data_IF_932932666630
#
_entry.id   IF_932932666630
#
_cell.length_a   1.000
_cell.length_b   1.000
_cell.length_c   1.000
_cell.angle_alpha   90.00
_cell.angle_beta   90.00
_cell.angle_gamma   90.00
#
_symmetry.space_group_name_H-M   'P 1'
#
loop_
_entity.id
_entity.type
_entity.pdbx_description
1 polymer ?
#
# COMPACT_ATOMS: atom_id res chain seq x y z
N UNK A 1 41.71 42.86 -6.42
CA UNK A 1 41.15 41.75 -6.52
C UNK A 1 41.29 40.45 -6.35
N UNK A 2 41.00 39.80 -5.47
CA UNK A 2 41.13 38.40 -4.44
C UNK A 2 40.48 37.02 -5.43
N UNK A 3 41.33 36.40 -5.79
CA UNK A 3 41.00 35.42 -6.59
C UNK A 3 40.54 34.37 -5.76
N UNK A 4 40.47 34.40 -3.77
CA UNK A 4 39.74 33.35 -2.86
C UNK A 4 38.43 33.44 -3.39
N UNK A 5 37.63 34.59 -3.72
CA UNK A 5 36.21 34.93 -3.48
C UNK A 5 35.84 33.88 -5.10
N UNK A 6 36.49 33.66 -5.89
CA UNK A 6 35.96 33.25 -6.97
C UNK A 6 35.93 31.72 -7.04
N UNK A 7 36.67 30.74 -5.97
CA UNK A 7 36.57 29.65 -6.42
C UNK A 7 35.33 29.24 -5.52
N UNK A 8 35.48 30.00 -4.20
CA UNK A 8 34.18 29.88 -2.97
C UNK A 8 32.58 29.91 -3.98
N UNK A 9 32.45 30.95 -5.13
CA UNK A 9 31.00 31.29 -6.00
C UNK A 9 30.80 29.83 -7.00
N UNK A 10 32.16 29.26 -7.64
CA UNK A 10 31.64 28.48 -8.72
C UNK A 10 31.25 27.06 -8.10
N UNK A 11 31.78 26.72 -6.73
CA UNK A 11 31.47 25.70 -6.57
C UNK A 11 29.87 25.28 -5.98
N UNK A 12 29.43 26.69 -5.65
CA UNK A 12 27.74 26.83 -4.85
C UNK A 12 27.23 26.54 -5.89
N UNK A 13 27.92 27.59 -7.19
CA UNK A 13 26.93 27.40 -8.48
C UNK A 13 26.78 26.01 -9.05
N UNK A 14 27.79 25.41 -8.95
CA UNK A 14 27.66 24.02 -9.87
C UNK A 14 26.49 23.62 -8.57
N UNK A 15 27.00 23.05 -7.37
CA UNK A 15 26.02 22.78 -6.33
C UNK A 15 24.16 23.31 -6.34
N UNK A 16 24.12 24.05 -6.32
CA UNK A 16 22.41 24.94 -7.16
C UNK A 16 22.05 24.06 -8.40
N UNK A 17 22.94 24.47 -9.22
CA UNK A 17 22.43 23.24 -10.68
C UNK A 17 22.13 22.16 -10.81
N UNK A 18 23.15 21.56 -10.04
CA UNK A 18 23.05 20.03 -9.75
C UNK A 18 21.73 19.73 -8.64
N UNK A 19 21.29 20.70 -7.94
CA UNK A 19 20.08 20.83 -7.16
C UNK A 19 18.68 21.02 -8.43
N UNK A 20 18.97 21.78 -9.29
CA UNK A 20 18.00 22.29 -10.02
C UNK A 20 17.59 21.21 -11.45
N UNK A 21 18.86 20.53 -11.63
CA UNK A 21 18.41 19.19 -12.24
C UNK A 21 17.78 18.07 -11.35
N UNK A 22 18.15 17.79 -10.46
CA UNK A 22 17.73 16.67 -9.68
C UNK A 22 15.65 17.16 -9.47
N UNK A 23 15.71 18.12 -8.90
CA UNK A 23 14.60 18.93 -9.13
C UNK A 23 13.65 18.90 -10.28
N UNK A 24 14.11 19.32 -11.58
CA UNK A 24 13.56 19.01 -12.63
C UNK A 24 13.36 17.52 -12.73
N UNK A 25 14.08 16.12 -12.97
CA UNK A 25 13.80 15.06 -12.68
C UNK A 25 12.47 14.38 -11.81
N UNK A 26 12.87 15.21 -10.61
CA UNK A 26 11.71 14.73 -9.81
C UNK A 26 10.21 15.11 -10.09
N UNK A 27 10.31 16.63 -10.60
CA UNK A 27 8.88 17.03 -11.29
C UNK A 27 8.27 15.82 -12.69
N UNK A 28 9.18 15.91 -13.45
CA UNK A 28 9.18 15.28 -14.50
C UNK A 28 8.46 13.79 -14.27
N UNK A 29 8.85 13.34 -13.46
CA UNK A 29 8.44 11.84 -12.67
C UNK A 29 7.44 11.84 -12.25
N UNK A 30 6.97 13.12 -11.24
CA UNK A 30 5.60 13.57 -10.63
C UNK A 30 4.58 13.64 -11.97
N UNK A 31 4.64 14.35 -12.72
CA UNK A 31 4.32 14.53 -13.70
C UNK A 31 3.51 13.45 -14.70
N UNK A 32 4.61 12.66 -14.99
CA UNK A 32 3.97 11.14 -15.39
C UNK A 32 3.18 9.89 -14.72
N UNK A 33 3.81 9.83 -13.43
CA UNK A 33 2.81 9.62 -12.07
C UNK A 33 1.52 9.55 -12.35
N UNK A 34 1.31 11.41 -12.11
CA UNK A 34 0.21 12.26 -12.15
C UNK A 34 -0.76 11.77 -13.40
N UNK A 35 -0.33 11.77 -14.41
CA UNK A 35 -1.09 11.87 -15.53
C UNK A 35 -1.40 10.60 -15.94
N UNK A 36 -0.61 9.29 -15.56
CA UNK A 36 -0.90 8.11 -15.38
C UNK A 36 -2.36 7.74 -14.36
N UNK A 37 -2.16 7.90 -13.10
CA UNK A 37 -3.30 7.69 -12.81
C UNK A 37 -4.55 8.39 -12.77
N UNK A 38 -4.75 9.58 -13.46
CA UNK A 38 -5.34 10.65 -13.38
C UNK A 38 -6.38 9.54 -14.54
N UNK A 39 -5.58 9.42 -15.89
CA UNK A 39 -5.79 9.01 -17.02
C UNK A 39 -6.95 6.96 -16.14
N UNK A 40 -5.85 6.27 -15.24
CA UNK A 40 -6.97 5.01 -15.07
C UNK A 40 -7.96 5.49 -14.12
N UNK A 41 -7.92 6.95 -13.35
CA UNK A 41 -9.49 6.71 -12.50
C UNK A 41 -10.38 7.21 -13.27
N UNK A 42 -10.02 8.10 -14.26
CA UNK A 42 -10.62 8.34 -15.20
C UNK A 42 -11.71 7.14 -15.70
N UNK A 43 -10.65 6.51 -16.29
CA UNK A 43 -11.44 5.31 -17.15
C UNK A 43 -12.50 3.90 -16.15
N UNK A 44 -11.52 3.92 -15.04
CA UNK A 44 -12.61 3.14 -14.45
C UNK A 44 -13.68 3.56 -14.20
N UNK A 45 -13.83 5.25 -13.79
CA UNK A 45 -15.30 5.80 -13.20
C UNK A 45 -16.12 5.68 -14.33
N UNK A 46 -15.76 5.90 -15.84
CA UNK A 46 -16.39 5.69 -17.16
C UNK A 46 -17.26 4.49 -16.64
N UNK A 47 -17.03 3.08 -16.01
CA UNK A 47 -17.23 1.61 -16.52
C UNK A 47 -18.16 1.13 -15.50
N UNK A 48 -18.03 2.51 -14.13
CA UNK A 48 -19.34 2.55 -13.19
C UNK A 48 -19.31 1.04 -12.14
N UNK A 49 -18.16 0.38 -12.33
CA UNK A 49 -18.29 -0.79 -11.50
C UNK A 49 -17.42 -0.85 -10.32
N UNK A 50 -17.73 -1.79 -9.40
CA UNK A 50 -16.59 -1.56 -8.32
C UNK A 50 -15.35 -3.11 -8.10
N UNK A 51 -14.15 -2.83 -8.49
CA UNK A 51 -13.44 -3.59 -8.61
C UNK A 51 -11.84 -3.06 -7.54
N UNK A 52 -12.40 -3.24 -5.96
CA UNK A 52 -11.66 -3.62 -4.72
C UNK A 52 -10.24 -4.52 -5.15
N UNK A 53 -9.12 -3.53 -5.31
CA UNK A 53 -7.52 -4.45 -5.32
C UNK A 53 -6.81 -3.42 -4.38
N UNK A 54 -6.30 -4.61 -3.71
CA UNK A 54 -4.84 -3.96 -2.58
C UNK A 54 -4.11 -4.60 -3.65
N UNK A 55 -2.81 -4.15 -2.91
CA UNK A 55 -1.61 -4.33 -3.62
C UNK A 55 -0.19 -4.25 -2.56
N UNK A 56 0.46 -5.26 -2.23
CA UNK A 56 1.43 -4.54 -1.17
C UNK A 56 2.67 -4.23 -1.35
N UNK A 57 3.20 -2.83 -1.23
CA UNK A 57 3.76 -1.83 -1.30
C UNK A 57 5.20 -2.00 -0.25
N UNK A 58 4.88 -2.22 1.07
CA UNK A 58 5.93 -2.63 2.29
C UNK A 58 5.24 -3.05 3.12
N UNK A 59 5.80 -3.63 4.01
CA UNK A 59 5.83 -4.00 5.55
C UNK A 59 6.82 -4.10 6.68
N UNK A 60 6.21 -3.48 7.75
CA UNK A 60 7.24 -3.12 8.56
C UNK A 60 7.66 -4.65 9.25
N UNK A 61 9.05 -4.68 10.15
CA UNK A 61 9.13 -6.09 11.01
C UNK A 61 8.28 -6.23 12.07
N UNK A 62 7.41 -7.65 12.02
CA UNK A 62 7.30 -7.70 13.46
C UNK A 62 7.08 -7.31 14.68
N UNK A 63 6.31 -6.78 15.18
CA UNK A 63 6.42 -6.07 16.83
C UNK A 63 7.05 -7.04 17.89
N UNK A 64 7.81 -6.79 18.91
CA UNK A 64 7.51 -7.47 20.48
C UNK A 64 6.61 -8.16 20.49
N UNK A 65 6.25 -9.30 21.57
CA UNK A 65 5.45 -9.82 21.83
C UNK A 65 4.58 -9.60 22.72
N UNK A 66 3.05 -8.83 22.65
CA UNK A 66 2.18 -8.31 23.45
C UNK A 66 1.42 -8.60 24.10
N UNK A 67 1.01 -8.42 25.26
CA UNK A 67 -0.45 -9.07 26.08
C UNK A 67 -1.68 -8.65 25.88
N UNK A 68 -2.63 -9.44 25.59
CA UNK A 68 -3.70 -9.81 24.87
C UNK A 68 -4.96 -8.25 25.81
N UNK A 69 -5.19 -7.41 24.90
CA UNK A 69 -5.78 -6.34 24.77
C UNK A 69 -7.48 -6.71 24.98
N UNK A 70 -8.60 -5.63 25.41
CA UNK A 70 -9.78 -6.27 25.73
C UNK A 70 -10.81 -6.58 24.91
N UNK A 71 -10.69 -6.28 23.75
CA UNK A 71 -11.22 -6.95 22.39
C UNK A 71 -10.94 -8.00 21.83
N UNK A 72 -9.80 -8.79 22.73
CA UNK A 72 -9.26 -10.30 22.30
C UNK A 72 -10.26 -10.83 23.23
N UNK A 73 -10.81 -10.84 24.30
CA UNK A 73 -11.56 -11.69 25.28
C UNK A 73 -12.46 -12.63 24.18
N UNK A 74 -13.14 -12.24 23.19
CA UNK A 74 -13.35 -13.91 22.25
C UNK A 74 -12.66 -14.61 21.99
N UNK A 75 -11.41 -14.81 22.14
CA UNK A 75 -10.41 -15.54 21.87
C UNK A 75 -9.30 -16.40 22.82
N UNK A 76 -8.95 -17.27 23.05
CA UNK A 76 -8.31 -18.07 24.22
C UNK A 76 -6.65 -17.77 23.59
N UNK A 77 -6.55 -16.12 23.89
CA UNK A 77 -4.86 -15.60 22.70
C UNK A 77 -4.49 -15.67 24.24
N UNK A 78 -2.84 -15.60 24.04
CA UNK A 78 -1.95 -15.60 25.18
C UNK A 78 -1.00 -14.41 25.07
N UNK A 79 -0.91 -14.31 23.56
CA UNK A 79 -0.31 -13.15 23.24
C UNK A 79 -0.60 -12.78 21.81
N UNK A 80 0.21 -11.28 21.18
CA UNK A 80 -0.29 -11.12 19.88
C UNK A 80 1.56 -10.38 19.50
N UNK A 81 1.54 -10.91 18.21
CA UNK A 81 2.73 -9.34 17.46
C UNK A 81 1.69 -8.72 16.60
N UNK A 82 1.98 -7.47 16.31
CA UNK A 82 1.66 -6.95 15.04
C UNK A 82 2.76 -6.49 14.44
N UNK A 83 2.30 -5.87 12.85
CA UNK A 83 3.24 -5.58 11.62
C UNK A 83 2.20 -4.33 10.92
N UNK A 84 2.45 -3.51 10.84
CA UNK A 84 2.20 -2.60 9.65
C UNK A 84 2.28 -2.80 8.09
N UNK A 85 1.41 -3.16 7.43
CA UNK A 85 1.72 -3.10 5.88
C UNK A 85 1.14 -2.23 5.46
N UNK A 86 1.31 -1.85 4.42
CA UNK A 86 1.85 -0.59 3.28
C UNK A 86 0.70 -1.21 2.11
N UNK A 87 0.08 -0.89 1.18
CA UNK A 87 -0.96 -0.80 0.61
C UNK A 87 -1.01 0.21 -0.43
N UNK A 88 -1.04 0.14 -1.90
CA UNK A 88 -1.61 0.63 -2.77
C UNK A 88 -3.12 -0.19 -3.29
N UNK A 89 -3.46 0.72 -3.22
CA UNK A 89 -5.25 0.76 -3.30
C UNK A 89 -6.44 1.14 -4.01
N UNK A 90 -7.27 0.37 -4.91
CA UNK A 90 -8.08 1.28 -5.48
C UNK A 90 -9.18 0.78 -5.13
N UNK A 91 -9.96 2.03 -4.62
CA UNK A 91 -10.83 2.27 -3.75
C UNK A 91 -11.98 2.93 -4.04
N UNK A 92 -13.35 3.30 -3.86
CA UNK A 92 -14.47 4.31 -3.41
C UNK A 92 -14.02 5.52 -2.74
N UNK A 93 -13.63 6.93 -3.36
CA UNK A 93 -13.23 8.11 -2.38
C UNK A 93 -14.18 8.20 -1.27
N UNK A 94 -15.13 7.29 -1.38
CA UNK A 94 -16.88 7.61 -0.01
C UNK A 94 -17.66 6.69 -0.51
N UNK A 95 -17.96 6.06 1.08
CA UNK A 95 -18.77 4.28 0.83
C UNK A 95 -20.03 5.07 -0.60
N UNK A 96 -20.79 6.23 -0.37
CA UNK A 96 -21.76 6.80 -1.36
C UNK A 96 -21.31 7.28 -2.74
N UNK A 97 -20.03 7.51 -3.34
CA UNK A 97 -19.73 7.55 -4.82
C UNK A 97 -18.98 6.68 -5.34
N UNK A 98 -19.49 6.96 -6.33
CA UNK A 98 -18.78 6.36 -7.57
C UNK A 98 -17.62 6.59 -7.89
N UNK A 99 -16.58 7.73 -7.08
CA UNK A 99 -15.87 7.87 -7.82
C UNK A 99 -14.47 7.08 -7.09
N UNK A 100 -13.82 6.20 -8.47
CA UNK A 100 -12.82 5.06 -7.51
C UNK A 100 -11.36 6.27 -7.81
N UNK A 101 -10.80 5.94 -6.47
CA UNK A 101 -9.40 6.54 -6.46
C UNK A 101 -8.23 5.50 -6.35
N UNK A 102 -6.90 6.03 -6.07
CA UNK A 102 -5.81 5.06 -5.75
C UNK A 102 -5.41 5.60 -4.76
N UNK A 103 -5.61 4.70 -3.79
CA UNK A 103 -4.80 5.12 -2.49
C UNK A 103 -4.11 4.70 -2.00
N UNK A 104 -3.23 5.17 -0.88
CA UNK A 104 -2.06 4.58 0.03
C UNK A 104 -2.87 4.06 0.98
N UNK A 105 -2.93 3.30 1.83
CA UNK A 105 -3.44 2.26 3.08
C UNK A 105 -2.12 1.59 3.58
N UNK A 106 -2.25 2.21 4.78
CA UNK A 106 -1.71 1.85 5.64
C UNK A 106 -2.73 0.93 6.73
N UNK A 107 -2.30 -0.49 7.17
CA UNK A 107 -3.26 -1.50 7.62
C UNK A 107 -2.52 -1.79 8.94
N UNK A 108 -2.68 -2.26 10.28
CA UNK A 108 -2.42 -2.83 10.85
C UNK A 108 -3.00 -3.97 11.33
N UNK A 109 -2.03 -5.09 10.92
CA UNK A 109 -2.07 -6.53 11.20
C UNK A 109 -1.80 -7.22 11.88
N UNK A 110 -2.32 -8.07 12.69
CA UNK A 110 -2.33 -8.66 13.77
C UNK A 110 -2.45 -9.95 13.74
N UNK A 111 -1.12 -11.09 14.56
CA UNK A 111 -1.55 -12.25 14.36
C UNK A 111 -1.21 -12.66 15.69
N UNK A 112 -1.84 -13.29 15.75
CA UNK A 112 -2.62 -13.55 17.65
C UNK A 112 -2.16 -15.03 17.61
N UNK A 113 -1.59 -15.41 18.56
CA UNK A 113 -1.11 -16.85 19.23
C UNK A 113 -2.20 -17.45 20.46
N UNK A 114 -2.32 -18.62 19.93
CA UNK A 114 -3.60 -19.19 20.75
C UNK A 114 -2.84 -19.85 21.92
N UNK A 115 -3.96 -20.27 22.61
CA UNK A 115 -3.95 -21.63 24.06
C UNK A 115 -4.13 -22.60 23.30
N UNK A 116 -3.21 -24.10 23.19
CA UNK A 116 -3.57 -25.09 23.11
C UNK A 116 -3.92 -25.86 24.43
N UNK A 117 -4.68 -25.73 24.65
CA UNK A 117 -5.39 -26.92 25.93
C UNK A 117 -4.18 -27.01 27.23
N UNK A 118 -3.78 -25.70 27.37
CA UNK A 118 -2.41 -25.64 28.60
C UNK A 118 -1.23 -26.76 28.33
N UNK A 119 -0.93 -26.54 27.15
CA UNK A 119 0.61 -27.23 27.27
C UNK A 119 1.03 -26.50 27.32
N UNK A 120 2.53 -26.54 27.62
CA UNK A 120 3.67 -25.69 27.75
C UNK A 120 4.77 -25.65 26.59
N UNK A 121 3.41 -25.19 25.50
CA UNK A 121 3.82 -25.06 23.48
C UNK A 121 5.63 -23.85 24.14
N UNK A 122 6.53 -24.32 23.33
CA UNK A 122 7.74 -23.49 22.74
C UNK A 122 7.65 -22.78 22.32
N UNK A 123 8.52 -21.73 21.40
CA UNK A 123 8.31 -20.21 21.25
C UNK A 123 8.34 -20.78 19.80
N UNK A 124 8.50 -22.31 19.44
CA UNK A 124 8.78 -23.29 17.71
C UNK A 124 7.10 -23.04 17.42
N UNK A 125 6.76 -23.23 18.28
CA UNK A 125 5.25 -24.56 18.59
C UNK A 125 4.17 -23.16 17.71
N UNK A 126 4.46 -21.88 18.84
CA UNK A 126 3.53 -21.01 18.86
C UNK A 126 3.31 -20.45 17.17
N UNK A 127 4.17 -20.82 16.15
CA UNK A 127 4.14 -20.34 15.09
C UNK A 127 2.92 -21.03 14.22
N UNK A 128 2.08 -22.49 14.71
CA UNK A 128 1.48 -23.61 13.90
C UNK A 128 0.12 -22.62 14.19
N UNK A 129 -0.49 -21.93 15.55
CA UNK A 129 -1.44 -21.30 15.49
C UNK A 129 -1.78 -20.03 15.19
N UNK A 130 -1.86 -19.68 14.03
CA UNK A 130 -1.60 -18.62 13.84
C UNK A 130 -3.36 -17.99 13.00
N UNK A 131 -4.41 -17.14 13.61
CA UNK A 131 -5.14 -17.11 13.32
C UNK A 131 -5.26 -15.53 12.92
N UNK A 132 -5.55 -15.47 11.69
CA UNK A 132 -5.86 -14.18 11.30
C UNK A 132 -7.05 -13.59 11.43
N UNK A 133 -6.70 -12.12 12.19
CA UNK A 133 -7.60 -11.48 13.34
C UNK A 133 -7.28 -9.89 12.89
N UNK A 134 -8.36 -9.21 12.89
CA UNK A 134 -9.09 -8.00 12.40
C UNK A 134 -7.63 -6.84 11.90
N UNK A 135 -7.51 -6.74 10.07
CA UNK A 135 -6.68 -5.57 10.04
C UNK A 135 -7.69 -4.42 10.44
N UNK A 136 -6.65 -3.08 11.25
CA UNK A 136 -7.05 -1.84 11.51
C UNK A 136 -6.38 -1.07 10.13
N UNK A 137 -7.41 -0.28 9.70
CA UNK A 137 -6.97 0.67 8.74
C UNK A 137 -6.30 1.97 9.75
N UNK A 138 -5.02 2.27 9.68
CA UNK A 138 -4.43 3.36 10.74
C UNK A 138 -4.20 4.62 9.53
N UNK A 139 -4.21 4.50 8.11
CA UNK A 139 -3.88 5.54 7.49
C UNK A 139 -5.22 5.10 6.24
N UNK A 140 -5.42 5.83 5.80
CA UNK A 140 -6.18 6.06 4.23
C UNK A 140 -5.94 7.38 3.45
N UNK A 141 -5.41 7.55 2.39
CA UNK A 141 -5.30 8.92 1.86
C UNK A 141 -5.06 8.69 0.34
N UNK A 142 -6.19 9.46 -0.50
CA UNK A 142 -5.61 9.62 -1.95
C UNK A 142 -3.89 9.33 -2.41
N UNK A 143 -3.46 9.31 -3.16
CA UNK A 143 -1.94 8.99 -3.37
C UNK A 143 -1.91 10.53 -4.05
N UNK A 144 -2.79 10.92 -4.98
CA UNK A 144 -1.95 12.31 -5.45
C UNK A 144 -2.17 13.72 -4.78
N UNK A 145 -3.39 13.37 -3.16
CA UNK A 145 -3.19 14.34 -2.28
C UNK A 145 -2.33 14.14 -1.19
N UNK A 146 -1.53 13.04 -0.95
CA UNK A 146 -0.74 12.60 0.28
C UNK A 146 1.19 13.77 -0.74
N UNK A 147 1.39 14.37 0.21
CA UNK A 147 2.86 14.75 -0.16
C UNK A 147 3.92 14.60 -1.57
N UNK A 148 4.45 15.29 -1.77
CA UNK A 148 5.49 14.93 -2.94
C UNK A 148 6.70 13.94 -2.27
N UNK A 149 7.00 14.24 -1.27
CA UNK A 149 8.38 12.80 -1.02
C UNK A 149 6.91 11.63 -0.61
N UNK A 150 6.11 11.41 -0.36
CA UNK A 150 5.33 9.99 -0.49
C UNK A 150 4.90 9.70 -1.43
N UNK A 151 4.43 10.65 -2.62
CA UNK A 151 4.45 10.12 -4.21
C UNK A 151 5.37 9.64 -4.59
N UNK A 152 6.30 10.20 -4.60
CA UNK A 152 8.07 9.82 -4.86
C UNK A 152 8.63 8.68 -4.40
N UNK A 153 8.14 8.33 -3.43
CA UNK A 153 8.60 6.89 -2.35
C UNK A 153 7.53 5.55 -2.77
N UNK A 154 6.39 6.46 -3.21
CA UNK A 154 5.88 4.94 -4.00
C UNK A 154 5.98 4.70 -5.23
N UNK A 155 6.55 5.92 -6.28
CA UNK A 155 6.08 5.81 -7.73
C UNK A 155 7.04 4.56 -8.40
N UNK A 156 8.08 3.93 -7.75
CA UNK A 156 8.11 2.67 -8.40
C UNK A 156 6.94 1.16 -8.58
N UNK A 157 6.06 1.52 -7.62
CA UNK A 157 5.05 0.72 -7.39
C UNK A 157 4.44 0.59 -7.81
N UNK A 158 3.94 1.79 -8.56
CA UNK A 158 2.54 2.37 -9.49
C UNK A 158 2.71 1.13 -10.96
N UNK A 159 3.46 1.14 -11.31
CA UNK A 159 3.76 -0.18 -12.99
C UNK A 159 3.50 -1.15 -12.12
N UNK A 160 3.92 -1.97 -11.42
CA UNK A 160 3.78 -3.08 -10.34
C UNK A 160 2.37 -3.60 -10.21
N UNK A 161 1.72 -2.61 -9.85
CA UNK A 161 0.19 -2.01 -9.09
C UNK A 161 -0.36 -2.19 -10.18
N UNK A 162 -0.82 -1.58 -11.43
CA UNK A 162 -1.26 -1.40 -12.31
C UNK A 162 -1.45 -2.82 -13.20
N UNK A 163 -0.10 -3.36 -13.53
CA UNK A 163 0.36 -4.82 -14.48
C UNK A 163 -0.72 -5.50 -13.17
N UNK A 164 -0.65 -6.01 -11.68
CA UNK A 164 -1.17 -6.89 -11.17
C UNK A 164 -2.87 -6.74 -11.13
N UNK A 165 -3.28 -5.06 -11.26
CA UNK A 165 -4.43 -5.05 -11.13
C UNK A 165 -4.86 -5.68 -13.08
N UNK A 166 -4.45 -5.20 -13.51
CA UNK A 166 -4.91 -6.24 -14.81
C UNK A 166 -4.98 -7.55 -15.10
N UNK A 167 -3.98 -8.30 -14.43
CA UNK A 167 -3.99 -9.54 -13.97
C UNK A 167 -5.24 -9.98 -13.31
N UNK A 168 -6.11 -9.18 -12.21
CA UNK A 168 -6.87 -9.49 -11.19
C UNK A 168 -8.24 -9.15 -12.29
N UNK A 169 -8.22 -7.99 -12.75
CA UNK A 169 -9.53 -7.97 -13.68
C UNK A 169 -9.66 -9.10 -14.70
N UNK A 170 -8.57 -9.68 -15.70
CA UNK A 170 -8.73 -10.42 -16.50
C UNK A 170 -8.92 -11.83 -15.77
N UNK A 171 -8.51 -12.39 -14.66
CA UNK A 171 -8.93 -13.21 -13.78
C UNK A 171 -10.62 -13.13 -13.33
N UNK A 172 -11.35 -11.93 -13.07
CA UNK A 172 -12.54 -11.82 -12.44
C UNK A 172 -13.36 -12.14 -13.86
N UNK A 173 -13.14 -12.09 -15.02
CA UNK A 173 -13.35 -12.08 -16.22
C UNK A 173 -13.59 -13.70 -16.66
N UNK A 174 -11.95 -14.34 -16.62
CA UNK A 174 -12.56 -15.58 -16.63
C UNK A 174 -13.43 -16.32 -16.33
N UNK A 175 -13.48 -15.97 -14.45
CA UNK A 175 -14.09 -16.26 -13.31
C UNK A 175 -16.17 -16.33 -13.46
N UNK A 176 -16.17 -15.36 -14.48
CA UNK A 176 -17.72 -15.12 -14.59
C UNK A 176 -17.29 -15.86 -15.95
N UNK A 177 -16.90 -16.09 -17.05
CA UNK A 177 -17.27 -16.77 -18.09
C UNK A 177 -17.37 -18.66 -18.04
N UNK A 178 -16.53 -18.86 -17.24
CA UNK A 178 -16.77 -20.23 -16.60
C UNK A 178 -17.77 -20.75 -16.00
N UNK A 179 -17.98 -19.39 -15.08
CA UNK A 179 -19.19 -19.92 -14.08
C UNK A 179 -20.88 -19.95 -15.08
N UNK A 180 -20.95 -19.24 -16.14
CA UNK A 180 -21.89 -19.20 -17.47
C UNK A 180 -22.17 -20.76 -17.97
N UNK A 181 -21.00 -21.41 -17.79
CA UNK A 181 -20.74 -22.56 -18.78
C UNK A 181 -21.26 -23.85 -17.52
N UNK A 182 -21.89 -23.52 -16.35
CA UNK A 182 -21.97 -24.54 -15.43
C UNK A 182 -23.16 -24.66 -14.69
N UNK A 183 -24.36 -24.19 -15.33
CA UNK A 183 -25.38 -23.79 -15.15
C UNK A 183 -26.22 -25.40 -16.48
N UNK A 184 -26.30 -26.31 -16.16
CA UNK A 184 -26.56 -27.22 -17.71
C UNK A 184 -28.83 -26.53 -17.75
N UNK A 185 -29.38 -26.42 -17.98
CA UNK A 185 -30.40 -26.27 -18.41
C UNK A 185 -30.95 -28.26 -18.36
#
# INVERSE_FOLDING_TARGET
>A
MDIKNKIQLHAVDNSIQELVQEAKILFSIYDQLSNTISKFETDLNQIKAYFPFKYLVSESSESHIKKPEQYHQDYNIRCYTTKTCWYLAWDLLDGNSKTFRLFLVGEEIETLYLDHFGEQLDNSSLKKMKGFYPTKVIFKKPLMESGLSIRLQYSDHIHPFIESFKIYLRNRIIAIENNQDSVPF
#
